data_IF_107628404262
#
_entry.id   IF_107628404262
#
_cell.length_a   1.000
_cell.length_b   1.000
_cell.length_c   1.000
_cell.angle_alpha   90.00
_cell.angle_beta   90.00
_cell.angle_gamma   90.00
#
_symmetry.space_group_name_H-M   'P 1'
#
loop_
_entity.id
_entity.type
_entity.pdbx_description
1 polymer ?
#
# COMPACT_ATOMS: atom_id res chain seq x y z
N UNK A 1 -66.59 -34.39 36.19
CA UNK A 1 -66.47 -32.61 35.82
C UNK A 1 -64.96 -32.40 35.26
N UNK A 2 -64.56 -32.46 34.11
CA UNK A 2 -63.20 -32.04 33.67
C UNK A 2 -62.93 -30.37 33.57
N UNK A 3 -62.31 -29.76 34.16
CA UNK A 3 -61.30 -28.47 34.25
C UNK A 3 -61.09 -28.36 32.82
N UNK A 4 -61.37 -27.67 32.19
CA UNK A 4 -61.17 -27.25 31.21
C UNK A 4 -59.96 -25.57 31.20
N UNK A 5 -58.45 -26.49 31.72
CA UNK A 5 -57.98 -25.46 31.96
C UNK A 5 -57.44 -24.16 30.29
N UNK A 6 -58.01 -23.21 30.49
CA UNK A 6 -57.74 -22.00 29.30
C UNK A 6 -56.38 -21.42 29.72
N UNK A 7 -55.71 -21.42 28.36
CA UNK A 7 -54.43 -21.39 28.62
C UNK A 7 -54.48 -19.75 27.96
N UNK A 8 -54.20 -18.89 28.47
CA UNK A 8 -54.00 -17.35 28.62
C UNK A 8 -52.81 -17.75 27.61
N UNK A 9 -53.04 -16.79 26.23
CA UNK A 9 -52.20 -16.60 25.28
C UNK A 9 -51.45 -14.75 25.53
N UNK A 10 -50.12 -15.14 25.91
CA UNK A 10 -49.59 -13.54 25.97
C UNK A 10 -49.68 -13.14 24.81
N UNK A 11 -49.92 -11.71 25.04
CA UNK A 11 -50.24 -10.69 23.45
C UNK A 11 -49.23 -10.92 22.00
N UNK A 12 -49.81 -11.53 21.62
CA UNK A 12 -49.32 -11.78 20.02
C UNK A 12 -48.23 -10.32 19.79
N UNK A 13 -46.83 -10.15 20.17
CA UNK A 13 -45.94 -9.77 19.60
C UNK A 13 -45.64 -9.53 18.26
N UNK A 14 -46.44 -8.18 17.22
CA UNK A 14 -46.43 -8.11 16.28
C UNK A 14 -44.72 -8.88 15.57
N UNK A 15 -44.80 -9.55 14.18
CA UNK A 15 -43.83 -10.04 14.06
C UNK A 15 -43.12 -9.26 13.04
N UNK A 16 -43.99 -7.47 12.39
CA UNK A 16 -42.98 -6.81 12.05
C UNK A 16 -41.83 -6.48 13.45
N UNK A 17 -42.80 -6.09 14.83
CA UNK A 17 -41.80 -5.41 15.65
C UNK A 17 -40.65 -6.04 16.02
N UNK A 18 -40.65 -7.63 15.89
CA UNK A 18 -39.45 -8.41 16.80
C UNK A 18 -38.10 -8.22 15.39
N UNK A 19 -38.81 -8.23 14.10
CA UNK A 19 -37.57 -7.75 13.14
C UNK A 19 -37.22 -7.05 13.01
N UNK A 20 -37.79 -5.51 13.13
CA UNK A 20 -37.29 -4.38 13.64
C UNK A 20 -36.46 -3.76 14.78
N UNK A 21 -36.59 -4.59 15.77
CA UNK A 21 -35.74 -4.30 16.84
C UNK A 21 -34.72 -5.08 16.93
N UNK A 22 -34.75 -6.67 16.23
CA UNK A 22 -33.61 -7.19 15.65
C UNK A 22 -32.11 -6.59 14.65
N UNK A 23 -33.21 -5.81 13.79
CA UNK A 23 -32.28 -5.14 13.02
C UNK A 23 -31.43 -3.65 13.63
N UNK A 24 -32.65 -2.77 14.48
CA UNK A 24 -32.21 -2.21 15.08
C UNK A 24 -30.50 -2.82 16.34
N UNK A 25 -30.52 -3.89 16.93
CA UNK A 25 -29.34 -4.43 17.60
C UNK A 25 -28.63 -4.61 16.58
N UNK A 26 -28.45 -4.95 15.28
CA UNK A 26 -27.67 -5.30 14.77
C UNK A 26 -26.43 -3.61 14.31
N UNK A 27 -27.51 -2.65 14.19
CA UNK A 27 -27.01 -2.04 14.10
C UNK A 27 -26.22 -1.01 15.08
N UNK A 28 -26.51 -1.41 16.36
CA UNK A 28 -25.89 -1.54 17.41
C UNK A 28 -24.83 -1.97 17.67
N UNK A 29 -24.46 -3.51 17.30
CA UNK A 29 -22.98 -3.96 17.02
C UNK A 29 -22.89 -4.10 15.26
N UNK A 30 -22.08 -3.35 15.34
CA UNK A 30 -21.42 -3.99 13.67
C UNK A 30 -20.63 -4.61 13.71
N UNK A 31 -19.98 -5.69 14.40
CA UNK A 31 -19.51 -6.66 14.48
C UNK A 31 -20.43 -8.03 14.78
N UNK A 32 -22.05 -7.92 14.74
CA UNK A 32 -22.87 -8.94 15.14
C UNK A 32 -22.77 -9.41 16.01
N UNK A 33 -24.78 -9.71 16.57
CA UNK A 33 -24.99 -10.04 17.42
C UNK A 33 -25.43 -11.56 18.10
N UNK A 34 -25.19 -12.06 18.79
CA UNK A 34 -25.90 -13.71 19.31
C UNK A 34 -26.87 -13.92 19.61
N UNK A 35 -28.13 -14.74 19.22
CA UNK A 35 -29.07 -15.43 20.45
C UNK A 35 -29.52 -14.98 21.21
N UNK A 36 -28.11 -15.15 22.47
CA UNK A 36 -28.10 -14.70 23.67
C UNK A 36 -28.58 -13.22 23.63
N UNK A 37 -27.62 -12.17 23.11
CA UNK A 37 -27.78 -10.67 22.88
C UNK A 37 -29.04 -10.44 22.73
N UNK A 38 -30.02 -11.01 21.48
CA UNK A 38 -31.20 -11.06 21.43
C UNK A 38 -32.23 -11.60 22.60
N UNK A 39 -32.27 -12.79 22.96
CA UNK A 39 -32.65 -13.02 24.04
C UNK A 39 -32.76 -12.11 25.19
N UNK A 40 -31.44 -11.37 25.64
CA UNK A 40 -31.03 -10.71 27.01
C UNK A 40 -31.95 -9.43 26.84
N UNK A 41 -32.20 -8.77 25.18
CA UNK A 41 -32.57 -7.81 25.23
C UNK A 41 -34.04 -7.50 24.96
N UNK A 42 -34.69 -9.16 24.43
CA UNK A 42 -36.09 -8.95 24.54
C UNK A 42 -36.19 -10.61 25.45
N UNK A 43 -36.57 -10.65 26.85
CA UNK A 43 -36.81 -11.48 27.53
C UNK A 43 -38.14 -12.02 27.23
N UNK A 44 -39.34 -11.44 26.84
CA UNK A 44 -40.66 -11.70 26.74
C UNK A 44 -40.70 -12.43 25.63
N UNK A 45 -39.83 -12.30 24.48
CA UNK A 45 -40.29 -13.53 23.12
C UNK A 45 -39.71 -14.85 23.50
N UNK A 46 -40.61 -15.51 22.98
CA UNK A 46 -40.62 -16.73 23.19
C UNK A 46 -38.97 -17.66 21.75
N UNK A 47 -38.77 -18.47 21.90
CA UNK A 47 -37.39 -18.44 21.42
C UNK A 47 -38.21 -19.19 19.62
N UNK A 48 -39.23 -19.56 19.55
CA UNK A 48 -39.50 -19.83 18.56
C UNK A 48 -40.08 -18.70 17.49
N UNK A 49 -40.27 -17.79 18.24
CA UNK A 49 -41.01 -16.65 17.68
C UNK A 49 -40.00 -15.83 16.96
N UNK A 50 -38.64 -15.74 17.83
CA UNK A 50 -37.27 -15.05 17.27
C UNK A 50 -36.71 -15.77 16.06
N UNK A 51 -36.93 -17.40 16.30
CA UNK A 51 -36.33 -18.20 14.95
C UNK A 51 -37.30 -18.03 14.37
N UNK A 52 -38.07 -17.16 14.17
CA UNK A 52 -39.02 -17.21 12.71
C UNK A 52 -38.81 -16.03 12.25
N UNK A 53 -38.76 -14.88 12.88
CA UNK A 53 -38.20 -13.50 12.51
C UNK A 53 -36.62 -13.38 12.40
N UNK A 54 -35.89 -14.00 12.76
CA UNK A 54 -34.09 -14.38 11.96
C UNK A 54 -34.01 -15.19 10.93
N UNK A 55 -34.97 -16.26 10.84
CA UNK A 55 -34.90 -16.95 9.10
C UNK A 55 -35.66 -16.11 8.51
N UNK A 56 -36.75 -14.84 8.78
CA UNK A 56 -37.35 -13.95 7.42
C UNK A 56 -36.46 -12.96 7.33
N UNK A 57 -35.55 -12.44 8.20
CA UNK A 57 -34.68 -11.44 7.92
C UNK A 57 -33.71 -11.89 7.24
N UNK A 58 -32.94 -13.22 7.59
CA UNK A 58 -31.82 -14.31 6.47
C UNK A 58 -32.42 -14.65 5.41
N UNK A 59 -34.10 -14.77 5.23
CA UNK A 59 -34.78 -14.89 3.81
C UNK A 59 -35.02 -13.65 2.98
N UNK A 60 -35.08 -12.82 3.54
CA UNK A 60 -34.93 -11.42 2.80
C UNK A 60 -33.92 -10.67 2.70
N UNK A 61 -32.88 -11.28 2.98
CA UNK A 61 -31.33 -10.99 2.80
C UNK A 61 -31.14 -9.93 3.67
N UNK A 62 -31.80 -9.20 4.46
CA UNK A 62 -30.92 -8.33 5.63
C UNK A 62 -29.98 -8.79 6.55
N UNK A 63 -29.52 -9.89 6.97
CA UNK A 63 -28.47 -10.66 7.78
C UNK A 63 -27.93 -11.31 7.01
N UNK A 64 -26.75 -11.24 7.16
CA UNK A 64 -25.44 -12.09 7.31
C UNK A 64 -25.25 -13.33 8.27
N UNK A 65 -25.12 -14.49 8.13
CA UNK A 65 -24.95 -15.49 9.30
C UNK A 65 -23.36 -15.66 9.22
N UNK A 66 -22.70 -15.97 10.22
CA UNK A 66 -20.95 -15.55 10.47
C UNK A 66 -21.14 -17.18 11.88
N UNK A 67 -20.03 -17.87 11.78
CA UNK A 67 -19.90 -18.78 12.94
C UNK A 67 -18.97 -18.37 13.48
N UNK A 68 -18.92 -18.22 15.04
CA UNK A 68 -17.53 -17.84 15.73
C UNK A 68 -17.67 -19.04 16.16
N UNK A 69 -16.49 -19.22 17.38
CA UNK A 69 -16.08 -19.96 18.20
C UNK A 69 -17.01 -20.03 19.55
N UNK A 70 -18.06 -18.96 19.53
CA UNK A 70 -18.73 -18.94 20.62
C UNK A 70 -20.20 -19.38 20.40
N UNK A 71 -20.13 -19.32 19.05
CA UNK A 71 -22.13 -19.70 18.58
C UNK A 71 -22.36 -19.05 17.16
N UNK A 72 -22.95 -18.76 16.84
CA UNK A 72 -23.70 -18.28 15.24
C UNK A 72 -24.00 -16.70 15.68
N UNK A 73 -23.50 -16.15 14.63
CA UNK A 73 -23.59 -14.42 14.59
C UNK A 73 -24.36 -13.81 13.62
N UNK A 74 -25.28 -12.84 13.67
CA UNK A 74 -26.02 -12.30 12.74
C UNK A 74 -25.37 -10.80 12.98
N UNK A 75 -25.62 -10.25 11.13
CA UNK A 75 -24.90 -8.67 11.21
C UNK A 75 -25.86 -8.34 9.99
N UNK A 76 -26.29 -7.05 10.24
CA UNK A 76 -26.64 -6.42 9.33
C UNK A 76 -26.05 -6.46 8.14
N UNK A 77 -26.70 -6.65 6.73
CA UNK A 77 -25.74 -6.83 5.28
C UNK A 77 -26.21 -5.32 4.97
N UNK A 78 -25.02 -4.97 4.64
CA UNK A 78 -24.70 -3.58 3.72
C UNK A 78 -25.43 -3.64 2.27
N UNK A 79 -26.87 -2.76 2.86
CA UNK A 79 -27.48 -2.66 1.36
C UNK A 79 -26.81 -1.95 -0.01
N UNK A 80 -25.74 -1.17 0.64
CA UNK A 80 -25.10 -0.45 -0.54
C UNK A 80 -24.71 -1.30 -1.90
N UNK A 81 -24.39 -2.47 -1.22
CA UNK A 81 -23.33 -3.89 -1.99
C UNK A 81 -24.66 -4.54 -2.54
N UNK A 82 -25.57 -4.95 -1.56
CA UNK A 82 -27.15 -5.86 -1.95
C UNK A 82 -27.04 -4.85 -3.87
N UNK A 83 -27.75 -3.71 -3.85
CA UNK A 83 -28.45 -3.26 -5.10
C UNK A 83 -27.45 -3.11 -6.56
N UNK A 84 -26.04 -3.46 -5.98
CA UNK A 84 -25.01 -3.65 -7.17
C UNK A 84 -24.84 -4.85 -7.93
N UNK A 85 -25.62 -5.80 -7.17
CA UNK A 85 -25.42 -7.17 -7.69
C UNK A 85 -27.11 -7.81 -7.85
N UNK A 86 -27.60 -6.85 -8.04
CA UNK A 86 -29.39 -7.93 -8.42
C UNK A 86 -29.50 -8.13 -9.85
N UNK A 87 -29.63 -9.50 -9.91
CA UNK A 87 -29.50 -10.25 -10.75
C UNK A 87 -28.24 -11.06 -11.75
N UNK A 88 -27.29 -10.70 -10.32
CA UNK A 88 -26.29 -11.63 -10.55
C UNK A 88 -26.27 -12.97 -10.18
N UNK A 89 -25.65 -13.99 -10.86
CA UNK A 89 -25.66 -15.46 -10.36
C UNK A 89 -24.42 -15.55 -8.77
N UNK A 90 -25.34 -16.93 -8.55
CA UNK A 90 -24.53 -16.97 -6.84
C UNK A 90 -23.24 -17.31 -7.66
N UNK A 91 -22.36 -17.97 -7.85
CA UNK A 91 -20.99 -18.05 -8.42
C UNK A 91 -20.65 -16.58 -8.88
N UNK A 92 -20.94 -15.78 -9.26
CA UNK A 92 -20.94 -14.65 -9.21
C UNK A 92 -20.61 -13.80 -8.20
N UNK A 93 -21.52 -13.67 -7.26
CA UNK A 93 -21.54 -13.29 -5.63
C UNK A 93 -20.48 -13.75 -5.06
N UNK A 94 -19.68 -15.03 -5.72
CA UNK A 94 -19.15 -15.84 -4.61
C UNK A 94 -17.59 -15.55 -4.98
N UNK A 95 -17.68 -15.20 -6.50
CA UNK A 95 -16.01 -15.08 -6.50
C UNK A 95 -16.02 -12.91 -6.30
N UNK A 96 -17.05 -12.25 -6.29
CA UNK A 96 -16.96 -10.61 -5.91
C UNK A 96 -16.45 -10.62 -4.25
N UNK A 97 -17.31 -11.58 -3.18
CA UNK A 97 -16.88 -11.86 -1.90
C UNK A 97 -15.40 -12.05 -1.68
N UNK A 98 -14.67 -12.90 -2.56
CA UNK A 98 -13.76 -13.55 -2.29
C UNK A 98 -12.65 -12.43 -2.76
N UNK A 99 -13.16 -11.30 -3.76
CA UNK A 99 -12.21 -10.28 -4.50
C UNK A 99 -12.30 -9.26 -2.97
N UNK A 100 -13.20 -9.60 -2.54
CA UNK A 100 -13.49 -7.95 -1.60
C UNK A 100 -12.91 -8.42 -0.24
N UNK A 101 -12.44 -9.79 0.09
CA UNK A 101 -11.96 -10.03 1.13
C UNK A 101 -10.55 -9.96 1.02
N UNK A 102 -9.95 -10.07 -0.42
CA UNK A 102 -8.55 -9.79 -0.39
C UNK A 102 -8.12 -8.02 -0.36
N UNK A 103 -8.88 -7.45 -0.25
CA UNK A 103 -8.83 -5.91 -0.05
C UNK A 103 -7.70 -5.48 -0.99
N UNK A 104 -6.70 -4.38 -0.61
CA UNK A 104 -6.33 -3.56 -1.11
C UNK A 104 -4.66 -4.38 -1.99
N UNK A 105 -4.61 -5.40 -1.34
CA UNK A 105 -3.45 -6.61 -2.35
C UNK A 105 -4.20 -7.04 -3.21
N UNK A 106 -5.20 -7.15 -3.43
CA UNK A 106 -5.83 -8.51 -4.37
C UNK A 106 -5.87 -9.72 -3.88
N UNK A 107 -6.66 -9.96 -5.10
CA UNK A 107 -6.20 -11.81 -5.40
C UNK A 107 -5.87 -12.13 -6.71
N UNK A 108 -5.17 -13.23 -7.09
CA UNK A 108 -5.04 -13.95 -8.13
C UNK A 108 -5.94 -14.64 -8.88
N UNK A 109 -6.16 -15.18 -9.76
CA UNK A 109 -7.01 -16.07 -10.56
C UNK A 109 -7.18 -16.91 -10.18
N UNK A 110 -6.00 -17.63 -10.11
CA UNK A 110 -5.71 -19.17 -9.45
C UNK A 110 -6.01 -19.23 -7.68
N UNK A 111 -5.80 -18.15 -7.30
CA UNK A 111 -6.54 -18.15 -5.95
C UNK A 111 -7.58 -17.90 -5.68
N UNK A 112 -8.56 -17.52 -6.51
CA UNK A 112 -9.88 -17.66 -6.96
C UNK A 112 -10.03 -18.43 -6.85
N UNK A 113 -9.29 -19.46 -7.63
CA UNK A 113 -9.58 -20.40 -8.23
C UNK A 113 -9.88 -21.61 -7.05
N UNK A 114 -8.90 -21.75 -6.28
CA UNK A 114 -8.74 -22.25 -4.86
C UNK A 114 -9.81 -22.07 -3.91
N UNK A 115 -10.38 -21.14 -3.64
CA UNK A 115 -11.29 -20.46 -3.01
C UNK A 115 -12.77 -20.82 -3.41
N UNK A 116 -12.92 -20.28 -4.48
CA UNK A 116 -14.68 -20.69 -5.45
C UNK A 116 -14.89 -22.35 -5.59
N UNK A 117 -13.28 -22.92 -6.14
CA UNK A 117 -14.16 -24.20 -6.23
C UNK A 117 -14.15 -24.26 -7.82
N UNK A 118 -14.20 -23.04 -8.20
CA UNK A 118 -14.61 -22.99 -9.58
C UNK A 118 -13.66 -23.33 -11.06
N UNK A 119 -14.23 -23.91 -11.86
CA UNK A 119 -13.35 -23.64 -13.07
C UNK A 119 -12.67 -22.54 -13.65
N UNK A 120 -11.50 -22.64 -14.49
CA UNK A 120 -10.81 -21.63 -14.50
C UNK A 120 -12.09 -20.73 -15.45
N UNK A 121 -12.20 -21.23 -16.45
CA UNK A 121 -13.06 -21.05 -17.71
C UNK A 121 -13.90 -19.92 -17.23
N UNK A 122 -14.74 -20.50 -16.29
CA UNK A 122 -16.23 -19.86 -15.62
C UNK A 122 -15.70 -18.76 -15.00
N UNK A 123 -14.50 -18.73 -14.34
CA UNK A 123 -13.87 -17.67 -13.43
C UNK A 123 -13.57 -17.01 -14.47
N UNK A 124 -12.45 -17.08 -15.52
CA UNK A 124 -12.39 -15.72 -16.65
C UNK A 124 -14.06 -15.05 -17.21
N UNK A 125 -14.42 -15.72 -17.26
CA UNK A 125 -16.05 -14.92 -17.61
C UNK A 125 -16.60 -14.17 -16.61
N UNK A 126 -16.59 -14.55 -15.72
CA UNK A 126 -16.82 -13.98 -14.50
C UNK A 126 -16.43 -12.88 -14.45
N UNK A 127 -14.91 -12.77 -14.37
CA UNK A 127 -14.04 -11.46 -13.89
C UNK A 127 -14.16 -10.71 -14.94
N UNK A 128 -14.47 -11.15 -15.96
CA UNK A 128 -14.77 -10.26 -17.37
C UNK A 128 -15.92 -9.65 -16.94
N UNK A 129 -16.96 -10.41 -16.65
CA UNK A 129 -18.44 -9.74 -16.52
C UNK A 129 -18.48 -8.73 -15.50
N UNK A 130 -17.30 -8.69 -14.08
CA UNK A 130 -17.33 -7.83 -13.18
C UNK A 130 -16.25 -6.86 -13.30
N UNK A 131 -15.67 -6.86 -14.17
CA UNK A 131 -14.53 -5.36 -15.10
C UNK A 131 -15.52 -4.90 -15.75
N UNK A 132 -16.57 -5.51 -16.84
CA UNK A 132 -16.88 -4.93 -17.57
C UNK A 132 -18.35 -3.97 -16.61
N UNK A 133 -18.60 -3.95 -15.71
CA UNK A 133 -19.57 -3.61 -14.84
C UNK A 133 -19.09 -2.53 -13.85
N UNK A 134 -17.90 -2.65 -14.41
CA UNK A 134 -16.62 -1.81 -13.29
C UNK A 134 -16.50 -1.84 -11.81
N UNK A 135 -16.86 -2.92 -11.75
CA UNK A 135 -17.19 -3.57 -10.01
C UNK A 135 -15.86 -3.81 -9.09
N UNK A 136 -14.95 -4.38 -10.48
CA UNK A 136 -13.42 -5.03 -9.78
C UNK A 136 -12.49 -4.13 -10.94
N UNK A 137 -11.37 -4.05 -11.14
CA UNK A 137 -10.45 -3.95 -11.78
C UNK A 137 -8.98 -4.96 -11.69
N UNK A 138 -8.69 -4.60 -12.92
CA UNK A 138 -6.95 -5.76 -13.08
C UNK A 138 -5.81 -4.80 -13.09
N UNK A 139 -5.15 -4.87 -12.00
CA UNK A 139 -4.10 -4.46 -12.14
C UNK A 139 -2.43 -5.15 -11.82
N UNK A 140 -1.67 -5.38 -12.69
CA UNK A 140 -0.46 -5.93 -12.84
C UNK A 140 0.49 -5.54 -11.62
N UNK A 141 1.08 -6.62 -11.23
CA UNK A 141 1.83 -6.87 -9.83
C UNK A 141 3.31 -6.20 -10.35
N UNK A 142 3.88 -5.19 -9.77
CA UNK A 142 4.99 -5.33 -10.06
C UNK A 142 5.86 -5.47 -9.56
N UNK A 143 6.52 -6.44 -8.31
CA UNK A 143 6.98 -7.48 -7.71
C UNK A 143 6.57 -8.99 -8.55
N UNK A 144 5.42 -9.33 -9.67
CA UNK A 144 5.90 -10.21 -10.26
C UNK A 144 5.32 -9.94 -11.78
N UNK A 145 6.22 -9.23 -12.18
CA UNK A 145 5.21 -8.65 -13.79
C UNK A 145 4.85 -9.28 -15.08
N UNK A 146 4.74 -10.53 -14.69
CA UNK A 146 3.32 -11.83 -15.71
C UNK A 146 2.52 -11.88 -14.55
N UNK A 147 2.28 -11.30 -13.52
CA UNK A 147 0.92 -11.25 -12.53
C UNK A 147 -0.14 -10.59 -12.77
N UNK A 148 -1.17 -10.70 -12.81
CA UNK A 148 -2.57 -9.54 -12.47
C UNK A 148 -3.08 -10.45 -10.89
N UNK A 149 -3.25 -9.39 -10.39
CA UNK A 149 -3.82 -9.16 -9.20
C UNK A 149 -5.86 -8.42 -9.86
N UNK A 150 -7.04 -8.78 -8.82
CA UNK A 150 -7.99 -8.32 -8.99
C UNK A 150 -8.13 -8.13 -7.49
N UNK A 151 -9.38 -6.31 -7.90
CA UNK A 151 -9.24 -5.95 -6.92
C UNK A 151 -11.08 -4.90 -7.02
N UNK A 152 -11.79 -4.85 -5.98
CA UNK A 152 -12.38 -3.67 -5.98
C UNK A 152 -12.62 -2.82 -6.56
N UNK A 153 -13.07 -1.92 -8.23
CA UNK A 153 -13.05 -0.39 -8.61
C UNK A 153 -12.15 0.55 -7.95
N UNK A 154 -13.12 0.79 -6.76
CA UNK A 154 -13.01 1.95 -6.05
C UNK A 154 -11.36 1.78 -5.17
N UNK A 155 -11.21 0.42 -5.02
CA UNK A 155 -10.41 0.64 -3.86
C UNK A 155 -8.40 0.80 -4.45
N UNK A 156 -7.75 1.76 -3.93
CA UNK A 156 -6.46 2.10 -4.16
C UNK A 156 -5.12 0.69 -4.21
N UNK A 157 -4.65 0.50 -4.80
CA UNK A 157 -3.71 -0.73 -5.03
C UNK A 157 -2.65 -0.35 -3.62
N UNK A 158 -2.49 -1.17 -2.91
CA UNK A 158 -1.39 -1.69 -1.92
C UNK A 158 0.16 -0.93 -2.71
N UNK A 159 0.91 -0.09 -2.04
CA UNK A 159 2.31 -0.24 -2.08
C UNK A 159 3.16 -1.19 -2.67
N UNK A 160 2.69 -2.35 -1.92
CA UNK A 160 3.73 -3.82 -2.29
C UNK A 160 3.17 -4.11 -3.82
N UNK A 161 1.85 -3.82 -4.22
CA UNK A 161 1.55 -4.61 -5.09
C UNK A 161 2.16 -3.05 -6.58
N UNK A 162 1.64 -2.38 -6.27
CA UNK A 162 2.45 -0.67 -7.25
C UNK A 162 4.00 -0.74 -7.08
N UNK A 163 4.50 -0.95 -6.46
CA UNK A 163 5.77 -0.83 -6.26
C UNK A 163 6.25 0.86 -5.95
N UNK A 164 5.07 1.62 -5.41
CA UNK A 164 5.08 2.99 -4.42
C UNK A 164 5.32 3.67 -5.45
N UNK A 165 5.82 5.39 -5.06
CA UNK A 165 6.11 6.60 -6.00
C UNK A 165 6.60 6.21 -7.13
N UNK A 166 7.84 4.92 -7.25
CA UNK A 166 8.62 5.01 -8.40
C UNK A 166 8.53 4.25 -9.75
N UNK A 167 7.00 3.98 -9.70
CA UNK A 167 6.49 2.50 -11.07
C UNK A 167 5.20 3.43 -11.19
N UNK A 168 5.34 3.98 -12.67
CA UNK A 168 4.14 4.15 -13.61
C UNK A 168 3.88 2.89 -14.65
N UNK A 169 2.68 2.43 -14.85
CA UNK A 169 2.19 1.42 -15.69
C UNK A 169 3.28 0.34 -15.38
N UNK A 170 4.11 -0.08 -14.74
CA UNK A 170 4.89 -0.83 -14.47
C UNK A 170 6.39 -1.16 -14.61
N UNK A 171 7.16 0.44 -15.63
CA UNK A 171 8.20 0.75 -16.09
C UNK A 171 8.46 1.40 -14.56
N UNK A 172 9.68 1.38 -14.08
CA UNK A 172 10.29 1.83 -13.31
C UNK A 172 10.97 3.38 -13.86
N UNK A 173 10.46 4.56 -13.74
CA UNK A 173 10.50 5.98 -13.84
C UNK A 173 11.98 6.20 -13.41
N UNK A 174 12.79 5.82 -14.28
CA UNK A 174 14.37 6.25 -13.70
C UNK A 174 14.60 7.80 -13.87
N UNK A 175 14.09 8.51 -15.21
CA UNK A 175 14.32 9.87 -15.23
C UNK A 175 13.80 10.22 -14.13
N UNK A 176 12.68 10.58 -13.62
CA UNK A 176 11.91 10.37 -12.65
C UNK A 176 13.03 10.58 -11.42
N UNK A 177 13.28 9.83 -10.74
CA UNK A 177 14.08 9.36 -9.57
C UNK A 177 15.52 10.29 -10.03
N UNK A 178 16.04 9.95 -11.05
CA UNK A 178 16.94 11.03 -11.17
C UNK A 178 16.97 12.31 -11.22
N UNK A 179 15.54 12.99 -11.61
CA UNK A 179 15.25 14.62 -11.16
C UNK A 179 15.20 14.65 -9.59
N UNK A 180 14.68 13.88 -9.21
CA UNK A 180 14.07 14.11 -7.65
C UNK A 180 15.46 14.36 -6.79
N UNK A 181 16.97 13.01 -7.31
CA UNK A 181 17.84 13.15 -6.84
C UNK A 181 18.99 14.41 -6.60
N UNK A 182 18.49 14.48 -8.27
CA UNK A 182 19.59 16.74 -7.97
C UNK A 182 18.84 17.48 -7.37
N UNK A 183 17.57 17.54 -7.23
CA UNK A 183 16.74 18.65 -6.47
C UNK A 183 16.45 18.52 -5.14
N UNK A 184 16.66 17.36 -4.74
CA UNK A 184 17.33 16.70 -3.25
C UNK A 184 18.74 17.26 -3.12
N UNK A 185 19.67 16.45 -3.55
CA UNK A 185 21.13 17.35 -3.91
C UNK A 185 21.28 18.45 -3.65
N UNK A 186 20.59 19.54 -4.71
CA UNK A 186 20.44 20.97 -4.80
C UNK A 186 19.83 21.55 -3.39
N UNK A 187 18.94 21.34 -2.74
CA UNK A 187 18.73 21.56 -1.69
C UNK A 187 19.43 21.48 -0.55
N UNK A 188 20.17 20.80 -0.22
CA UNK A 188 21.08 20.38 0.48
C UNK A 188 22.33 21.04 0.73
N UNK A 189 22.88 20.72 -0.77
CA UNK A 189 24.08 22.41 -1.00
C UNK A 189 23.79 23.14 -0.99
N UNK A 190 22.76 24.29 -1.00
CA UNK A 190 22.10 25.44 -1.05
C UNK A 190 22.28 25.92 0.71
N UNK A 191 21.61 25.23 1.21
CA UNK A 191 21.45 25.14 2.76
C UNK A 191 22.81 24.79 3.28
N UNK A 192 23.83 23.64 3.08
CA UNK A 192 25.25 24.17 3.13
C UNK A 192 26.32 25.33 2.59
N UNK A 193 25.72 25.91 1.80
CA UNK A 193 26.68 26.84 1.41
C UNK A 193 25.84 28.22 1.94
N UNK A 194 24.85 28.69 2.18
CA UNK A 194 24.11 29.19 3.00
C UNK A 194 24.92 29.73 4.86
N UNK A 195 25.25 28.30 4.99
CA UNK A 195 25.39 28.00 6.45
C UNK A 195 27.01 28.48 6.22
N UNK A 196 27.33 28.33 5.24
CA UNK A 196 29.43 28.35 5.15
C UNK A 196 29.44 30.02 4.89
N UNK A 197 28.20 30.75 4.09
CA UNK A 197 28.39 32.31 4.02
C UNK A 197 27.89 32.98 5.29
N UNK A 198 27.36 32.29 6.12
CA UNK A 198 26.60 33.21 7.49
C UNK A 198 27.86 33.12 8.12
N UNK A 199 29.25 32.72 7.97
CA UNK A 199 30.48 32.76 8.72
C UNK A 199 30.10 33.07 10.37
N UNK A 200 29.07 32.51 10.94
CA UNK A 200 28.79 32.46 12.11
C UNK A 200 29.90 31.37 13.07
N UNK A 201 29.69 30.96 14.13
CA UNK A 201 30.77 30.00 15.00
C UNK A 201 30.55 28.81 13.82
N UNK A 202 32.00 27.98 14.35
CA UNK A 202 31.61 26.52 13.24
C UNK A 202 30.29 25.90 14.12
N UNK A 203 30.44 25.80 15.05
CA UNK A 203 29.53 25.03 15.59
C UNK A 203 28.04 25.33 15.28
N UNK A 204 27.66 26.40 15.35
CA UNK A 204 26.20 26.77 14.71
C UNK A 204 26.56 26.86 13.03
N UNK A 205 27.48 27.00 12.49
CA UNK A 205 27.65 26.87 11.01
C UNK A 205 27.35 24.96 10.77
N UNK A 206 27.53 24.47 11.76
CA UNK A 206 27.22 22.67 11.17
C UNK A 206 25.89 22.55 11.76
N UNK A 207 25.76 22.85 12.76
CA UNK A 207 24.15 22.53 12.67
C UNK A 207 23.37 23.12 11.85
N UNK A 208 23.59 24.05 11.09
CA UNK A 208 22.36 25.24 10.36
C UNK A 208 22.58 24.66 8.96
N UNK A 209 23.76 23.55 8.56
CA UNK A 209 23.79 23.29 7.24
C UNK A 209 22.91 21.52 7.35
N UNK A 210 22.44 21.11 7.89
CA UNK A 210 21.76 20.10 8.45
C UNK A 210 20.21 20.09 7.91
N UNK A 211 19.70 19.47 7.08
CA UNK A 211 18.46 19.37 6.88
C UNK A 211 17.23 18.25 7.68
N UNK A 212 16.35 18.44 8.09
CA UNK A 212 15.04 16.89 8.32
C UNK A 212 14.99 16.25 6.76
N UNK A 213 14.48 15.30 7.18
CA UNK A 213 13.73 14.48 6.11
C UNK A 213 12.49 15.47 5.61
N UNK A 214 11.71 15.70 6.21
CA UNK A 214 10.40 16.59 6.70
C UNK A 214 10.36 17.50 5.43
N UNK A 215 11.95 18.49 6.24
CA UNK A 215 12.05 19.89 5.42
C UNK A 215 11.96 19.97 4.11
N UNK A 216 13.34 18.59 3.29
CA UNK A 216 13.58 18.12 2.57
C UNK A 216 12.29 17.64 1.70
N UNK A 217 11.42 16.59 2.34
CA UNK A 217 10.17 16.49 1.51
C UNK A 217 9.35 17.59 0.88
N UNK A 218 8.94 18.92 2.04
CA UNK A 218 8.20 19.91 2.21
C UNK A 218 8.66 20.85 0.78
N UNK A 219 10.19 21.17 0.56
CA UNK A 219 10.55 21.81 -0.10
C UNK A 219 10.38 20.63 -1.78
N UNK A 220 10.78 19.61 -2.22
CA UNK A 220 10.00 19.03 -2.76
C UNK A 220 8.85 19.33 -3.19
N UNK A 221 7.60 18.68 -2.58
CA UNK A 221 6.32 18.65 -2.56
C UNK A 221 6.14 20.36 -3.23
N UNK A 222 6.67 21.46 -2.73
CA UNK A 222 6.13 22.62 -3.16
C UNK A 222 7.09 23.04 -4.26
N UNK A 223 7.80 22.25 -4.91
CA UNK A 223 8.44 22.32 -6.17
C UNK A 223 6.95 21.79 -7.17
N UNK A 224 6.44 21.12 -6.76
CA UNK A 224 5.08 20.64 -7.82
C UNK A 224 5.57 19.92 -9.10
N UNK A 225 7.42 19.42 -8.68
CA UNK A 225 7.82 18.31 -9.88
C UNK A 225 6.79 17.34 -10.22
N UNK A 226 6.07 16.23 -9.67
CA UNK A 226 5.50 15.49 -9.36
C UNK A 226 3.50 15.44 -9.16
N UNK A 227 2.85 14.80 -10.22
CA UNK A 227 1.56 14.51 -10.20
C UNK A 227 0.88 13.36 -9.13
N UNK A 228 2.09 12.60 -8.37
CA UNK A 228 2.13 11.58 -7.43
C UNK A 228 2.17 11.80 -6.46
N UNK A 229 1.81 11.74 -5.54
CA UNK A 229 2.17 11.91 -4.19
C UNK A 229 2.92 11.36 -3.68
N UNK A 230 3.67 12.04 -3.25
CA UNK A 230 4.94 11.60 -2.62
C UNK A 230 5.59 11.43 -1.11
N UNK A 231 5.20 10.61 -0.40
CA UNK A 231 5.49 10.41 0.96
C UNK A 231 7.19 10.87 1.74
N UNK A 232 7.48 11.38 2.78
CA UNK A 232 8.10 11.17 3.33
C UNK A 232 9.45 10.18 3.50
N UNK A 233 8.92 9.07 3.75
CA UNK A 233 9.61 7.98 3.37
C UNK A 233 10.04 7.57 1.72
N UNK A 234 9.20 8.32 1.14
CA UNK A 234 9.71 8.32 -0.61
C UNK A 234 11.14 8.84 -0.55
N UNK A 235 11.15 10.21 -0.42
CA UNK A 235 12.32 11.07 -0.55
C UNK A 235 13.37 10.59 0.15
N UNK A 236 13.39 9.87 1.99
CA UNK A 236 14.31 9.25 2.63
C UNK A 236 14.93 8.02 1.90
N UNK A 237 14.35 7.34 0.79
CA UNK A 237 14.63 6.22 -0.06
C UNK A 237 15.29 7.06 -0.99
N UNK A 238 15.17 8.29 -1.38
CA UNK A 238 15.85 8.92 -2.47
C UNK A 238 17.33 9.79 -2.07
N UNK A 239 17.22 10.00 -0.72
CA UNK A 239 18.32 10.56 0.04
C UNK A 239 19.47 9.35 0.56
N UNK A 240 19.08 8.51 0.21
CA UNK A 240 19.98 6.74 1.00
C UNK A 240 20.78 6.91 -0.46
N UNK A 241 20.17 7.63 -1.79
CA UNK A 241 21.11 7.28 -2.81
C UNK A 241 21.82 8.31 -3.06
N UNK A 242 21.82 9.81 -2.48
CA UNK A 242 22.76 10.75 -2.23
C UNK A 242 24.02 10.31 -1.27
N UNK A 243 23.50 9.45 -0.46
CA UNK A 243 24.53 8.69 1.03
C UNK A 243 25.55 7.71 -0.07
N UNK A 244 25.01 6.92 -0.67
CA UNK A 244 25.47 5.62 -1.51
C UNK A 244 26.59 6.15 -2.89
N UNK A 245 25.96 7.55 -3.60
CA UNK A 245 26.96 8.55 -3.95
C UNK A 245 27.93 9.28 -3.34
N UNK A 246 27.85 9.24 -2.30
CA UNK A 246 29.09 10.00 -1.62
C UNK A 246 28.72 11.35 -1.50
N UNK A 247 27.36 11.58 -1.36
CA UNK A 247 27.53 13.38 -2.18
C UNK A 247 26.68 13.91 -0.34
N UNK A 248 26.01 13.12 0.29
CA UNK A 248 25.73 13.45 1.57
C UNK A 248 25.81 12.31 3.02
N UNK A 249 26.36 13.20 3.74
CA UNK A 249 26.04 12.12 4.91
C UNK A 249 24.42 12.04 6.24
N UNK A 250 24.43 11.20 7.11
CA UNK A 250 23.08 11.18 7.91
C UNK A 250 23.61 11.56 9.15
N UNK A 251 23.04 12.03 10.07
CA UNK A 251 22.87 11.64 11.06
C UNK A 251 21.77 11.67 12.25
N UNK A 252 21.63 11.06 12.91
CA UNK A 252 20.33 10.29 13.76
C UNK A 252 20.45 11.47 15.07
N UNK A 253 19.74 11.52 15.68
CA UNK A 253 19.34 12.73 16.81
C UNK A 253 17.78 12.10 17.39
N UNK A 254 18.25 12.35 18.99
CA UNK A 254 16.99 12.16 19.61
C UNK A 254 16.17 13.33 19.56
N UNK A 255 14.89 12.88 19.42
CA UNK A 255 13.69 13.61 19.25
C UNK A 255 12.99 13.82 20.35
N UNK A 256 12.81 15.32 20.57
CA UNK A 256 11.34 15.25 21.91
C UNK A 256 10.07 15.11 20.97
N UNK A 257 9.52 14.51 21.84
CA UNK A 257 8.12 13.94 21.83
C UNK A 257 7.29 14.89 20.90
N UNK A 258 6.58 14.86 19.67
CA UNK A 258 5.49 15.56 18.94
C UNK A 258 6.52 16.44 18.01
N UNK A 259 8.00 16.17 18.12
CA UNK A 259 8.66 16.82 16.61
C UNK A 259 7.39 16.47 15.66
N UNK A 260 7.88 17.46 14.45
CA UNK A 260 7.18 16.68 13.30
C UNK A 260 8.32 16.31 12.25
N UNK A 261 8.10 15.19 11.41
CA UNK A 261 9.31 14.29 11.04
C UNK A 261 10.38 13.31 12.22
N UNK A 262 9.46 12.89 13.40
CA UNK A 262 10.44 12.14 14.12
C UNK A 262 9.80 10.82 13.95
N UNK A 263 10.44 9.46 14.25
CA UNK A 263 10.45 8.20 13.95
C UNK A 263 10.92 7.57 15.36
N UNK A 264 9.39 7.02 15.62
CA UNK A 264 10.32 6.64 17.27
C UNK A 264 10.99 7.26 18.06
N UNK A 265 10.89 8.73 18.67
CA UNK A 265 11.58 9.43 19.47
C UNK A 265 13.22 9.55 18.69
N UNK A 266 13.28 9.31 17.25
CA UNK A 266 14.57 9.67 16.40
C UNK A 266 13.99 10.55 15.48
N UNK A 267 15.11 11.33 14.52
CA UNK A 267 15.11 12.16 13.98
C UNK A 267 16.39 12.08 13.17
N UNK A 268 15.98 12.64 11.79
CA UNK A 268 17.21 11.86 10.59
C UNK A 268 17.57 13.36 10.20
N UNK A 269 18.47 13.87 10.35
CA UNK A 269 19.23 15.20 9.70
C UNK A 269 20.24 14.48 8.68
N UNK A 270 20.51 15.21 7.52
CA UNK A 270 20.71 15.03 6.07
C UNK A 270 21.76 16.44 5.92
N UNK A 271 23.18 16.34 5.64
CA UNK A 271 23.95 17.30 5.33
C UNK A 271 24.95 17.15 3.61
N UNK A 272 24.67 18.28 2.71
CA UNK A 272 26.01 17.75 1.55
C UNK A 272 27.12 17.94 2.31
N UNK A 273 27.97 17.21 1.56
CA UNK A 273 29.47 16.70 1.81
C UNK A 273 30.07 16.95 0.35
N UNK A 274 31.42 17.20 0.37
CA UNK A 274 32.46 16.99 -0.58
C UNK A 274 32.67 16.07 -1.10
N UNK A 275 33.38 15.13 -2.03
CA UNK A 275 34.39 13.96 -1.84
C UNK A 275 35.43 14.40 -1.09
N UNK A 276 35.49 13.07 -0.55
CA UNK A 276 36.84 12.96 0.16
C UNK A 276 38.47 13.60 -0.26
N UNK A 277 38.30 13.09 -1.56
CA UNK A 277 39.53 13.12 -2.75
C UNK A 277 39.20 13.53 -4.23
N UNK A 278 39.79 14.03 -4.42
CA UNK A 278 39.51 14.18 -6.00
C UNK A 278 40.05 12.87 -6.84
N UNK A 279 39.43 12.82 -7.78
CA UNK A 279 39.73 11.36 -8.63
C UNK A 279 41.24 10.99 -8.91
N UNK A 280 41.44 10.03 -8.73
CA UNK A 280 43.20 9.34 -8.84
C UNK A 280 43.40 9.70 -10.29
N UNK A 281 45.08 9.28 -9.90
CA UNK A 281 45.70 9.73 -10.96
C UNK A 281 45.45 8.64 -12.47
N UNK A 282 44.78 7.15 -11.44
CA UNK A 282 44.76 5.91 -12.18
C UNK A 282 43.70 6.29 -13.08
N UNK A 283 42.85 7.03 -12.69
CA UNK A 283 41.60 6.93 -13.74
C UNK A 283 41.58 8.52 -15.10
N UNK A 284 43.15 8.83 -14.87
CA UNK A 284 43.56 9.88 -15.86
C UNK A 284 44.40 9.37 -16.97
N UNK A 285 44.70 7.58 -16.11
CA UNK A 285 45.44 7.38 -17.82
C UNK A 285 44.50 6.44 -18.15
N UNK A 286 44.27 5.80 -19.61
CA UNK A 286 43.82 4.90 -20.13
C UNK A 286 43.95 3.57 -19.45
N UNK A 287 44.69 3.52 -19.26
CA UNK A 287 44.92 1.80 -18.81
C UNK A 287 44.69 1.68 -17.51
N UNK A 288 43.67 2.28 -16.60
CA UNK A 288 43.41 2.47 -15.85
C UNK A 288 41.74 2.25 -15.73
N UNK A 289 41.37 2.33 -17.35
CA UNK A 289 39.88 2.09 -17.51
C UNK A 289 39.60 0.89 -18.61
N UNK A 290 40.81 0.69 -18.95
CA UNK A 290 40.81 -0.32 -19.98
C UNK A 290 40.10 -1.33 -20.20
N UNK A 291 39.09 -1.90 -21.01
CA UNK A 291 38.72 -3.00 -20.64
C UNK A 291 39.08 -4.52 -21.04
N UNK A 292 40.26 -4.21 -21.84
CA UNK A 292 41.36 -5.57 -22.24
C UNK A 292 42.51 -5.49 -21.55
N UNK A 293 42.71 -4.55 -20.35
CA UNK A 293 43.95 -4.44 -19.81
C UNK A 293 44.60 -6.07 -19.47
N UNK A 294 44.07 -6.59 -19.25
CA UNK A 294 44.97 -8.20 -18.86
C UNK A 294 45.50 -8.59 -20.03
N UNK A 295 44.75 -8.64 -21.48
CA UNK A 295 45.38 -9.44 -22.17
C UNK A 295 47.04 -7.95 -23.42
N UNK A 296 46.87 -6.93 -22.95
CA UNK A 296 48.12 -6.51 -23.03
C UNK A 296 49.74 -6.56 -23.00
N UNK A 297 50.03 -6.91 -23.78
CA UNK A 297 51.78 -6.99 -23.38
C UNK A 297 52.69 -6.58 -24.69
N UNK A 298 53.58 -6.66 -24.20
CA UNK A 298 55.24 -6.65 -25.12
C UNK A 298 55.01 -7.31 -26.28
N UNK A 299 54.94 -7.17 -27.37
CA UNK A 299 55.30 -8.23 -28.49
C UNK A 299 53.60 -8.93 -28.97
N UNK A 300 52.72 -8.32 -28.42
CA UNK A 300 51.25 -9.26 -28.21
C UNK A 300 50.45 -8.18 -29.34
N UNK A 301 49.52 -8.81 -29.81
CA UNK A 301 48.34 -8.18 -30.84
C UNK A 301 47.75 -7.07 -30.21
N UNK A 302 47.49 -7.15 -28.83
CA UNK A 302 47.46 -5.81 -28.63
C UNK A 302 48.58 -5.31 -27.02
N UNK A 303 49.31 -4.43 -28.03
CA UNK A 303 50.23 -3.77 -26.95
C UNK A 303 50.21 -2.04 -26.86
N UNK A 304 51.07 -1.75 -25.74
CA UNK A 304 50.95 -0.78 -25.54
C UNK A 304 51.53 0.28 -26.71
N UNK A 305 52.37 -0.06 -27.83
CA UNK A 305 52.87 0.04 -28.86
C UNK A 305 52.18 0.60 -29.87
N UNK A 306 50.77 -0.62 -30.06
CA UNK A 306 50.01 -0.04 -30.92
C UNK A 306 48.85 -0.29 -30.72
N UNK A 307 48.14 0.33 -29.43
CA UNK A 307 46.79 0.68 -28.36
C UNK A 307 46.13 1.78 -28.77
N UNK A 308 45.26 1.63 -29.62
CA UNK A 308 43.99 2.55 -30.16
C UNK A 308 43.90 3.50 -29.05
N UNK A 309 43.24 2.99 -28.26
CA UNK A 309 42.70 3.73 -26.75
C UNK A 309 43.81 4.76 -26.21
N UNK A 310 45.27 4.23 -26.47
CA UNK A 310 46.12 5.84 -26.12
C UNK A 310 46.67 6.60 -27.16
N UNK A 311 46.63 6.35 -28.25
CA UNK A 311 46.36 6.62 -29.60
C UNK A 311 45.46 8.20 -29.72
N UNK A 312 43.98 7.34 -29.62
CA UNK A 312 43.02 8.52 -29.32
C UNK A 312 43.02 9.66 -28.18
N UNK A 313 43.86 8.75 -26.87
CA UNK A 313 43.67 9.74 -26.12
C UNK A 313 44.82 10.91 -25.97
N UNK A 314 45.70 10.42 -26.55
CA UNK A 314 47.19 11.40 -26.95
C UNK A 314 47.04 12.37 -28.14
N UNK A 315 45.87 12.56 -28.90
CA UNK A 315 45.27 13.02 -30.44
C UNK A 315 44.32 14.36 -30.04
N UNK A 316 44.08 14.39 -28.43
CA UNK A 316 42.84 15.86 -27.91
C UNK A 316 43.83 16.79 -27.26
#
# INVERSE_FOLDING_TARGET
MAEVKVKLQPPDADPVEIENRIIELCHQFPHGITDQVIQNEMPHIEAQQRAVAINRLLSMGQLDLLRSNTGLLYRIKDSQNAGKMKGSDNQEKLVYQIIEDAGNKGIWSRDIRYKSNLPLTEINKILKNLESKKLIKAVKSVAASKKKVYMLYNLQPDRSVTGGAWYSDQDFESEFVEVLNQQCFKFLQTKAETARESKQNPMIQRNSSFASSHEVWKYICELGISKVELSMEDIETILNTLIYDGKVEMTIIAAKEGTVGSVDGHMKLYRAVNPIIPPTGLVRAPCGLCPVFDDCHEGGEISPSNCIYMTEWLEF
#
